data_IF_791467102404
#
_entry.id   IF_791467102404
#
_cell.length_a   1.000
_cell.length_b   1.000
_cell.length_c   1.000
_cell.angle_alpha   90.00
_cell.angle_beta   90.00
_cell.angle_gamma   90.00
#
_symmetry.space_group_name_H-M   'P 1'
#
loop_
_entity.id
_entity.type
_entity.pdbx_description
1 polymer ?
#
# COMPACT_ATOMS: atom_id res chain seq x y z
N UNK A 1 5.75 9.99 -39.90
CA UNK A 1 5.09 10.88 -38.67
C UNK A 1 6.13 11.60 -37.99
N UNK A 2 6.31 12.54 -38.12
CA UNK A 2 7.34 12.85 -37.06
C UNK A 2 6.46 13.33 -35.88
N UNK A 3 7.21 12.67 -34.90
CA UNK A 3 6.14 13.33 -33.64
C UNK A 3 6.96 14.15 -32.96
N UNK A 4 6.52 15.44 -32.93
CA UNK A 4 6.54 16.60 -32.13
C UNK A 4 7.44 16.22 -31.19
N UNK A 5 8.51 16.09 -30.85
CA UNK A 5 8.97 15.91 -29.52
C UNK A 5 9.44 17.06 -28.39
N UNK A 6 9.20 17.84 -28.59
CA UNK A 6 8.63 19.06 -27.91
C UNK A 6 8.07 18.76 -26.67
N UNK A 7 8.69 18.59 -25.47
CA UNK A 7 7.94 18.36 -23.99
C UNK A 7 7.15 19.71 -23.84
N UNK A 8 5.95 19.37 -23.03
CA UNK A 8 5.06 20.93 -23.22
C UNK A 8 5.77 21.71 -22.11
N UNK A 9 5.20 23.38 -22.89
CA UNK A 9 5.64 24.14 -21.70
C UNK A 9 5.40 24.35 -20.55
N UNK A 10 5.83 23.79 -19.29
CA UNK A 10 5.17 23.45 -18.11
C UNK A 10 5.09 25.21 -17.45
N UNK A 11 4.28 26.30 -17.54
CA UNK A 11 4.37 26.87 -16.61
C UNK A 11 4.67 27.22 -15.32
N UNK A 12 5.03 27.39 -14.48
CA UNK A 12 5.58 27.30 -13.04
C UNK A 12 4.95 28.72 -12.02
N UNK A 13 5.01 29.54 -13.15
CA UNK A 13 4.40 30.58 -12.54
C UNK A 13 3.17 31.12 -11.71
N UNK A 14 2.27 29.96 -11.86
CA UNK A 14 0.91 30.18 -11.14
C UNK A 14 1.27 29.10 -9.48
N UNK A 15 2.61 28.60 -9.64
CA UNK A 15 2.91 27.71 -8.11
C UNK A 15 3.33 28.80 -7.18
N UNK A 16 4.48 29.44 -7.76
CA UNK A 16 5.11 30.72 -6.69
C UNK A 16 4.30 31.84 -7.07
N UNK A 17 3.60 32.42 -6.26
CA UNK A 17 3.18 33.97 -6.72
C UNK A 17 3.32 35.00 -6.07
N UNK A 18 4.13 34.29 -4.49
CA UNK A 18 4.66 35.13 -3.63
C UNK A 18 5.80 34.76 -2.85
N UNK A 19 6.46 35.28 -2.39
CA UNK A 19 7.97 34.55 -2.36
C UNK A 19 7.54 33.96 -0.42
N UNK A 20 7.40 33.10 -0.23
CA UNK A 20 6.55 32.47 0.83
C UNK A 20 7.56 33.55 2.45
N UNK A 21 6.88 33.75 2.91
CA UNK A 21 7.17 34.42 4.36
C UNK A 21 8.20 33.95 5.34
N UNK A 22 9.36 34.44 5.60
CA UNK A 22 9.98 33.79 6.41
C UNK A 22 9.45 33.27 8.08
N UNK A 23 9.06 31.63 8.23
CA UNK A 23 8.45 31.34 8.84
C UNK A 23 9.27 29.99 9.72
N UNK A 24 9.61 30.60 11.31
CA UNK A 24 10.34 29.86 11.94
C UNK A 24 9.99 28.78 12.47
N UNK A 25 8.45 28.17 12.26
CA UNK A 25 7.49 27.10 12.60
C UNK A 25 8.13 25.78 11.39
N UNK A 26 8.54 26.37 9.91
CA UNK A 26 8.99 25.48 8.95
C UNK A 26 10.46 25.23 8.80
N UNK A 27 11.16 25.65 9.73
CA UNK A 27 13.01 25.51 10.23
C UNK A 27 12.72 23.90 10.88
N UNK A 28 13.97 23.39 10.03
CA UNK A 28 14.56 22.02 10.60
C UNK A 28 15.53 22.38 11.69
N UNK A 29 14.77 23.06 12.79
CA UNK A 29 16.01 23.37 14.11
C UNK A 29 14.99 23.36 15.26
N UNK A 30 15.78 22.65 16.07
CA UNK A 30 14.98 22.70 17.65
C UNK A 30 14.40 23.99 18.15
N UNK A 31 13.19 24.00 19.17
CA UNK A 31 12.67 23.14 18.74
C UNK A 31 11.14 22.68 17.93
N UNK A 32 11.16 23.38 17.02
CA UNK A 32 10.42 23.13 15.65
C UNK A 32 10.65 21.75 15.20
N UNK A 33 11.56 20.97 15.31
CA UNK A 33 11.59 19.34 15.15
C UNK A 33 10.93 19.01 15.76
N UNK A 34 10.77 18.82 17.30
CA UNK A 34 10.10 17.88 18.06
C UNK A 34 8.20 18.22 18.22
N UNK A 35 8.29 19.83 18.02
CA UNK A 35 6.75 20.04 17.46
C UNK A 35 6.46 19.75 16.06
N UNK A 36 6.70 19.56 15.28
CA UNK A 36 7.07 19.03 13.76
C UNK A 36 6.68 17.59 13.99
N UNK A 37 7.44 16.65 15.06
CA UNK A 37 7.68 14.97 15.19
C UNK A 37 5.86 14.93 15.74
N UNK A 38 6.10 15.81 16.78
CA UNK A 38 4.50 15.61 17.55
C UNK A 38 3.10 15.82 17.06
N UNK A 39 3.48 16.37 16.12
CA UNK A 39 1.94 17.19 15.22
C UNK A 39 1.98 16.00 14.37
N UNK A 40 2.99 15.36 13.64
CA UNK A 40 2.87 14.03 12.87
C UNK A 40 2.09 13.25 13.26
N UNK A 41 2.92 12.72 14.53
CA UNK A 41 2.09 11.82 15.30
C UNK A 41 0.46 11.76 16.04
N UNK A 42 0.75 12.79 16.93
CA UNK A 42 -0.81 13.21 17.04
C UNK A 42 -1.98 13.94 16.39
N UNK A 43 -2.14 14.60 14.83
CA UNK A 43 -2.78 14.99 14.46
C UNK A 43 -2.38 14.46 12.86
N UNK A 44 -1.51 14.51 12.56
CA UNK A 44 -1.38 14.35 10.95
C UNK A 44 -1.74 12.97 10.08
N UNK A 45 -1.19 11.76 10.75
CA UNK A 45 -1.34 10.34 10.64
C UNK A 45 -2.47 10.12 10.77
N UNK A 46 -3.13 10.55 12.07
CA UNK A 46 -4.71 10.09 12.22
C UNK A 46 -5.79 10.47 11.39
N UNK A 47 -5.24 11.94 10.91
CA UNK A 47 -6.02 12.49 10.06
C UNK A 47 -5.98 11.95 8.11
N UNK A 48 -4.72 11.32 8.07
CA UNK A 48 -4.27 10.75 6.78
C UNK A 48 -4.89 9.63 6.76
N UNK A 49 -4.64 8.63 8.47
CA UNK A 49 -5.97 7.39 8.71
C UNK A 49 -7.55 7.26 8.13
N UNK A 50 -8.01 8.46 9.04
CA UNK A 50 -9.24 8.99 8.94
C UNK A 50 -9.57 9.23 7.51
N UNK A 51 -8.96 10.18 6.62
CA UNK A 51 -9.31 10.10 4.99
C UNK A 51 -9.12 8.91 4.21
N UNK A 52 -7.82 7.92 4.41
CA UNK A 52 -7.87 6.55 3.91
C UNK A 52 -9.18 6.06 3.48
N UNK A 53 -9.83 6.25 5.27
CA UNK A 53 -10.89 5.48 5.42
C UNK A 53 -12.00 5.78 4.90
N UNK A 54 -12.70 7.11 4.73
CA UNK A 54 -13.67 7.73 4.55
C UNK A 54 -13.87 7.94 3.03
N UNK A 55 -12.26 7.92 2.57
CA UNK A 55 -12.56 7.98 0.99
C UNK A 55 -12.79 6.82 0.54
N UNK A 56 -12.45 5.52 1.15
CA UNK A 56 -12.03 4.22 0.54
C UNK A 56 -11.07 4.26 -0.33
N UNK A 57 -9.96 4.46 -0.25
CA UNK A 57 -8.71 4.27 -1.13
C UNK A 57 -8.34 3.76 -0.80
N UNK A 58 -8.25 2.30 -0.37
CA UNK A 58 -7.49 0.95 0.23
C UNK A 58 -9.29 0.50 -0.52
N UNK A 59 -8.59 -0.91 -1.29
CA UNK A 59 -9.90 -1.47 -2.16
C UNK A 59 -9.87 -2.77 -1.30
N UNK A 60 -11.03 -3.78 -1.25
CA UNK A 60 -11.33 -5.06 -0.98
C UNK A 60 -12.21 -5.31 -2.12
N UNK A 61 -11.28 -6.83 -2.49
CA UNK A 61 -12.19 -7.74 -3.23
C UNK A 61 -12.59 -9.00 -2.74
N UNK A 62 -14.14 -9.29 -2.46
CA UNK A 62 -14.19 -10.59 -1.71
C UNK A 62 -13.99 -11.54 -3.00
N UNK A 63 -13.17 -12.61 -2.64
CA UNK A 63 -12.84 -13.89 -2.84
C UNK A 63 -14.28 -14.91 -3.27
N UNK A 64 -14.09 -15.34 -4.51
CA UNK A 64 -15.35 -15.95 -4.67
C UNK A 64 -15.28 -17.63 -4.52
N UNK A 65 -14.36 -18.27 -4.02
CA UNK A 65 -14.31 -19.54 -3.60
C UNK A 65 -13.32 -20.27 -2.67
N UNK A 66 -12.16 -18.97 -2.33
CA UNK A 66 -11.00 -19.32 -1.41
C UNK A 66 -11.27 -17.96 -0.28
N UNK A 67 -12.18 -17.68 -0.01
CA UNK A 67 -12.55 -16.32 1.09
C UNK A 67 -11.33 -16.64 2.32
N UNK A 68 -11.10 -17.92 2.94
CA UNK A 68 -10.69 -18.24 3.88
C UNK A 68 -8.73 -17.49 3.44
N UNK A 69 -8.50 -17.26 2.43
CA UNK A 69 -6.99 -17.02 1.93
C UNK A 69 -7.10 -15.62 1.63
N UNK A 70 -6.11 -14.92 2.23
CA UNK A 70 -6.13 -13.23 1.81
C UNK A 70 -4.92 -12.67 0.81
N UNK A 71 -5.13 -12.00 0.09
CA UNK A 71 -3.74 -11.48 -0.47
C UNK A 71 -4.03 -10.07 -0.23
N UNK A 72 -2.44 -9.39 0.08
CA UNK A 72 -2.48 -7.93 0.49
C UNK A 72 -1.34 -7.85 -0.33
N UNK A 73 -1.77 -6.49 -1.40
CA UNK A 73 -0.93 -5.80 -2.55
C UNK A 73 -0.83 -4.71 -2.32
N UNK A 74 0.44 -4.05 -3.16
CA UNK A 74 0.42 -2.62 -3.20
C UNK A 74 -0.27 -2.57 -4.63
N UNK A 75 -0.76 -1.23 -4.76
CA UNK A 75 -1.60 -1.04 -5.80
C UNK A 75 -1.22 -0.78 -7.19
N UNK A 76 -0.04 -0.25 -6.82
CA UNK A 76 1.33 -0.50 -8.15
C UNK A 76 1.05 -1.72 -9.07
N UNK A 77 1.52 -2.84 -8.48
CA UNK A 77 1.58 -4.31 -8.78
C UNK A 77 0.06 -4.79 -8.71
N UNK A 78 -0.74 -4.16 -8.14
CA UNK A 78 -2.28 -5.25 -8.43
C UNK A 78 -2.74 -5.82 -10.09
N UNK A 79 -2.56 -5.12 -10.89
CA UNK A 79 -2.66 -5.44 -12.16
C UNK A 79 -1.58 -6.97 -12.92
N UNK A 80 -0.49 -6.95 -11.95
CA UNK A 80 0.24 -8.18 -12.77
C UNK A 80 -0.07 -9.13 -11.93
N UNK A 81 -0.26 -8.80 -10.16
CA UNK A 81 -1.32 -10.13 -9.54
C UNK A 81 -2.53 -10.80 -10.04
N UNK A 82 -3.38 -9.70 -10.84
CA UNK A 82 -4.63 -10.44 -11.68
C UNK A 82 -4.03 -11.59 -12.58
N UNK A 83 -2.85 -11.12 -13.56
CA UNK A 83 -2.67 -11.50 -14.33
C UNK A 83 -1.90 -13.12 -14.00
N UNK A 84 -1.19 -13.20 -13.08
CA UNK A 84 -0.33 -14.08 -11.86
C UNK A 84 -2.08 -14.80 -12.04
N UNK A 85 -2.81 -14.81 -11.16
CA UNK A 85 -3.94 -15.84 -10.82
C UNK A 85 -4.78 -15.98 -12.06
N UNK A 86 -4.72 -15.20 -13.06
CA UNK A 86 -5.66 -15.40 -14.35
C UNK A 86 -4.35 -16.71 -14.71
N UNK A 87 -3.32 -16.70 -15.08
CA UNK A 87 -2.32 -18.08 -15.18
C UNK A 87 -2.40 -19.67 -14.59
N UNK A 88 -2.62 -19.14 -13.23
CA UNK A 88 -3.51 -20.68 -12.37
C UNK A 88 -4.85 -20.60 -12.17
N UNK A 89 -5.88 -19.89 -13.15
CA UNK A 89 -7.17 -19.99 -13.11
C UNK A 89 -7.76 -20.08 -11.96
N UNK A 90 -7.20 -19.08 -11.09
CA UNK A 90 -7.73 -18.48 -9.88
C UNK A 90 -8.42 -16.85 -10.32
N UNK A 91 -8.18 -16.20 -11.07
CA UNK A 91 -9.15 -15.34 -11.42
C UNK A 91 -9.77 -15.34 -12.86
N UNK A 92 -11.01 -15.13 -13.18
CA UNK A 92 -11.39 -14.90 -14.60
C UNK A 92 -11.11 -13.59 -15.32
N UNK A 93 -11.08 -13.52 -16.97
CA UNK A 93 -11.22 -12.81 -17.68
C UNK A 93 -11.37 -11.53 -17.45
N UNK A 94 -12.26 -11.26 -16.41
CA UNK A 94 -12.54 -9.78 -15.96
C UNK A 94 -12.04 -9.06 -14.54
N UNK A 95 -11.49 -10.39 -14.07
CA UNK A 95 -10.47 -10.15 -12.74
C UNK A 95 -10.81 -10.33 -11.29
N UNK A 96 -11.99 -11.22 -11.82
CA UNK A 96 -12.74 -11.60 -10.44
C UNK A 96 -11.77 -13.08 -9.80
N UNK A 97 -11.18 -12.55 -8.35
CA UNK A 97 -10.49 -13.51 -8.26
C UNK A 97 -11.56 -14.80 -7.41
N UNK A 98 -10.71 -15.78 -7.18
CA UNK A 98 -11.31 -16.94 -6.35
C UNK A 98 -10.62 -16.69 -4.95
N UNK A 99 -9.45 -15.89 -4.97
CA UNK A 99 -8.95 -15.28 -3.48
C UNK A 99 -9.25 -14.22 -3.03
N UNK A 100 -9.31 -13.90 -1.82
CA UNK A 100 -9.96 -12.28 -1.38
C UNK A 100 -8.53 -11.74 -1.61
N UNK A 101 -8.53 -10.61 -1.73
CA UNK A 101 -8.01 -9.79 -2.14
C UNK A 101 -8.00 -7.81 -1.14
N UNK A 102 -7.02 -7.66 -0.76
CA UNK A 102 -6.68 -6.06 -0.26
C UNK A 102 -5.70 -5.60 -1.14
N UNK A 103 -6.39 -4.28 -1.61
CA UNK A 103 -5.17 -3.42 -2.98
C UNK A 103 -4.63 -2.08 -1.68
N UNK A 104 -4.13 -2.45 -0.72
CA UNK A 104 -2.88 -0.95 -0.68
C UNK A 104 -3.05 0.24 -1.67
N UNK A 105 -3.87 0.94 -1.78
CA UNK A 105 -3.28 2.15 -2.70
C UNK A 105 -2.74 3.12 -2.18
N UNK A 106 -2.41 3.37 -0.75
CA UNK A 106 -1.62 3.61 0.00
C UNK A 106 -1.31 2.62 1.28
N UNK A 107 0.08 3.39 0.86
CA UNK A 107 0.84 2.26 1.75
C UNK A 107 1.56 2.85 3.12
N UNK A 108 1.50 4.36 3.33
CA UNK A 108 1.79 5.18 4.43
C UNK A 108 0.69 6.20 4.60
N UNK A 109 0.21 6.46 5.76
CA UNK A 109 0.42 5.30 6.98
C UNK A 109 -0.81 3.95 6.53
N UNK A 110 -0.28 2.80 7.35
CA UNK A 110 -1.63 1.89 6.97
C UNK A 110 -2.53 2.33 7.97
N UNK A 111 -3.50 1.47 7.47
CA UNK A 111 -4.65 1.85 8.30
C UNK A 111 -4.87 0.44 9.13
N UNK A 112 -4.49 0.49 10.58
CA UNK A 112 -4.71 -1.12 11.31
C UNK A 112 -5.67 -1.94 11.50
N UNK A 113 -6.95 -0.76 11.20
CA UNK A 113 -8.24 -1.60 11.25
C UNK A 113 -8.94 -2.29 10.12
N UNK A 114 -8.20 -1.93 8.74
CA UNK A 114 -8.65 -2.59 7.53
C UNK A 114 -7.97 -3.81 7.37
N UNK A 115 -6.69 -3.64 7.91
CA UNK A 115 -5.90 -4.48 8.00
C UNK A 115 -6.24 -5.94 8.87
N UNK A 116 -6.41 -5.32 10.47
CA UNK A 116 -7.00 -6.46 11.29
C UNK A 116 -8.62 -6.90 10.87
N UNK A 117 -9.24 -6.33 9.97
CA UNK A 117 -10.31 -6.88 9.55
C UNK A 117 -10.71 -7.55 7.95
N UNK A 118 -9.49 -7.55 7.72
CA UNK A 118 -9.34 -7.94 6.35
C UNK A 118 -8.35 -9.40 6.79
N UNK A 119 -7.82 -9.41 7.73
CA UNK A 119 -6.90 -10.47 8.19
C UNK A 119 -7.81 -11.73 9.52
N UNK A 120 -8.50 -11.12 9.92
CA UNK A 120 -9.28 -11.68 11.41
C UNK A 120 -9.83 -13.18 10.83
N UNK A 121 -10.51 -13.67 9.62
CA UNK A 121 -11.16 -14.57 9.30
C UNK A 121 -10.52 -15.34 8.24
N UNK A 122 -9.41 -15.30 7.90
CA UNK A 122 -8.42 -15.86 7.24
C UNK A 122 -7.56 -16.54 7.57
N UNK A 123 -7.08 -17.86 6.91
CA UNK A 123 -6.40 -19.41 7.28
C UNK A 123 -5.03 -18.58 7.25
N UNK A 124 -4.88 -17.45 6.15
CA UNK A 124 -3.25 -17.33 6.12
C UNK A 124 -3.12 -16.44 5.14
N UNK A 125 -2.53 -15.29 4.50
CA UNK A 125 -2.32 -14.30 4.44
C UNK A 125 -1.35 -14.10 3.37
N UNK A 126 -0.66 -13.97 2.58
CA UNK A 126 0.50 -13.38 1.34
C UNK A 126 0.51 -11.71 1.09
N UNK A 127 1.21 -11.09 1.50
CA UNK A 127 1.80 -9.99 1.41
C UNK A 127 2.56 -9.89 0.07
N UNK A 128 2.25 -9.05 -1.19
CA UNK A 128 2.67 -9.01 -2.08
C UNK A 128 3.20 -7.40 -1.71
N UNK A 129 5.05 -7.15 -1.38
CA UNK A 129 5.32 -6.21 -0.88
C UNK A 129 6.27 -6.38 -2.34
N UNK A 130 6.78 -5.08 -2.93
CA UNK A 130 7.72 -5.05 -3.72
C UNK A 130 8.62 -3.68 -3.45
N UNK A 131 9.87 -4.59 -3.69
CA UNK A 131 11.31 -3.56 -3.73
C UNK A 131 11.57 -4.24 -1.19
N UNK A 132 12.72 -3.53 -1.17
CA UNK A 132 13.41 -3.56 0.13
C UNK A 132 13.68 -2.36 0.80
N UNK A 133 13.48 -2.01 2.00
CA UNK A 133 12.90 -3.35 3.48
C UNK A 133 11.47 -3.31 3.28
N UNK A 134 11.12 -4.42 3.90
CA UNK A 134 9.91 -4.87 3.76
C UNK A 134 9.24 -4.17 4.71
N UNK A 135 8.66 -2.95 4.78
CA UNK A 135 8.09 -2.06 5.62
C UNK A 135 6.29 -2.74 6.27
N UNK A 136 5.74 -2.74 5.00
CA UNK A 136 4.59 -2.64 4.96
C UNK A 136 4.41 -4.32 5.90
N UNK A 137 5.07 -5.61 5.55
CA UNK A 137 5.30 -6.71 6.18
C UNK A 137 5.60 -6.55 7.55
N UNK A 138 6.52 -6.27 7.98
CA UNK A 138 6.67 -5.56 9.27
C UNK A 138 5.83 -4.81 10.24
N UNK A 139 5.00 -3.48 9.80
CA UNK A 139 4.22 -2.97 10.35
C UNK A 139 2.83 -3.77 10.67
N UNK A 140 2.32 -4.62 9.36
CA UNK A 140 1.72 -5.87 9.42
C UNK A 140 1.53 -6.67 10.08
N UNK A 141 2.79 -7.39 10.53
CA UNK A 141 3.08 -8.55 11.43
C UNK A 141 2.65 -7.91 12.78
N UNK A 142 3.57 -7.15 13.13
CA UNK A 142 3.50 -6.15 14.31
C UNK A 142 1.70 -5.55 14.88
N UNK A 143 1.04 -5.62 13.61
CA UNK A 143 -0.18 -4.90 13.82
C UNK A 143 -1.10 -6.14 14.51
N UNK A 144 -0.81 -7.08 13.86
CA UNK A 144 -1.47 -8.43 13.92
C UNK A 144 -1.08 -8.80 15.35
N UNK A 145 -0.29 -9.10 15.47
CA UNK A 145 0.41 -8.90 16.99
C UNK A 145 -0.19 -8.84 18.02
N UNK A 146 -0.40 -7.31 18.14
CA UNK A 146 -0.82 -6.18 18.92
C UNK A 146 -2.43 -6.64 19.24
N UNK A 147 -2.83 -6.79 18.58
CA UNK A 147 -4.66 -7.33 18.22
C UNK A 147 -5.06 -8.68 18.12
N UNK A 148 -3.60 -9.61 18.83
CA UNK A 148 -4.41 -10.84 18.81
C UNK A 148 -4.51 -11.84 17.69
N UNK A 149 -4.49 -11.37 16.60
CA UNK A 149 -4.70 -12.44 15.75
C UNK A 149 -3.49 -12.63 15.00
N UNK A 150 -3.26 -14.38 15.58
CA UNK A 150 -2.76 -15.42 14.90
C UNK A 150 -2.70 -16.08 13.46
N UNK A 151 -3.75 -14.93 12.55
CA UNK A 151 -3.53 -15.54 11.22
C UNK A 151 -1.27 -15.36 10.67
N UNK A 152 -1.61 -16.51 10.26
CA UNK A 152 -0.12 -16.53 9.34
C UNK A 152 0.06 -15.92 8.18
N UNK A 153 1.04 -14.84 8.64
CA UNK A 153 1.56 -14.04 7.63
C UNK A 153 2.75 -14.62 6.63
N UNK A 154 2.34 -14.62 5.43
CA UNK A 154 3.62 -15.07 4.19
C UNK A 154 4.01 -13.51 3.68
N UNK A 155 5.18 -13.48 3.12
CA UNK A 155 5.42 -12.19 2.25
C UNK A 155 7.26 -12.62 1.90
N UNK A 156 7.99 -11.77 2.41
CA UNK A 156 9.38 -12.51 1.86
C UNK A 156 9.73 -13.88 2.31
N UNK A 157 9.46 -14.26 3.40
CA UNK A 157 9.70 -15.54 2.83
C UNK A 157 8.90 -16.98 2.14
N UNK A 158 7.99 -16.32 1.20
CA UNK A 158 7.54 -16.65 0.13
C UNK A 158 8.37 -16.41 -1.25
N UNK A 159 8.07 -15.14 -1.50
CA UNK A 159 8.34 -14.36 -2.48
C UNK A 159 10.20 -13.87 -2.93
N UNK A 160 10.36 -13.24 -3.98
CA UNK A 160 11.19 -13.14 -3.77
C UNK A 160 12.08 -11.88 -3.29
N UNK A 161 13.34 -11.08 -2.65
CA UNK A 161 13.61 -10.66 -1.94
C UNK A 161 13.98 -9.09 -2.07
N UNK A 162 13.99 -9.10 -3.25
CA UNK A 162 14.49 -7.67 -4.13
C UNK A 162 14.05 -7.99 -5.81
N UNK A 163 14.07 -6.97 -5.84
CA UNK A 163 13.56 -6.54 -7.66
C UNK A 163 11.95 -6.42 -8.05
N UNK A 164 11.80 -6.50 -9.29
CA UNK A 164 10.77 -5.87 -9.60
C UNK A 164 9.92 -7.41 -9.65
N UNK A 165 8.29 -7.19 -9.15
CA UNK A 165 7.48 -7.99 -8.96
C UNK A 165 6.75 -8.32 -10.11
N UNK A 166 7.34 -9.19 -11.82
CA UNK A 166 6.72 -9.69 -12.85
C UNK A 166 5.64 -11.11 -12.09
N UNK A 167 5.05 -11.17 -13.31
CA UNK A 167 4.27 -12.02 -13.14
C UNK A 167 4.86 -13.40 -12.82
N UNK A 168 6.06 -13.55 -13.50
CA UNK A 168 6.68 -14.95 -13.12
C UNK A 168 7.46 -15.20 -11.21
N UNK A 169 7.67 -13.89 -11.09
CA UNK A 169 8.42 -13.62 -9.56
C UNK A 169 7.46 -13.90 -8.95
N UNK A 170 6.07 -13.28 -8.57
CA UNK A 170 4.74 -14.08 -8.25
C UNK A 170 4.51 -15.22 -8.38
N UNK A 171 4.78 -16.03 -9.31
CA UNK A 171 3.99 -17.45 -9.37
C UNK A 171 5.35 -18.38 -9.06
N UNK A 172 6.30 -17.90 -8.63
CA UNK A 172 7.06 -18.66 -7.16
C UNK A 172 7.09 -18.74 -6.09
N UNK A 173 6.15 -17.99 -5.81
CA UNK A 173 5.78 -18.32 -4.34
C UNK A 173 4.10 -18.61 -4.43
#
# INVERSE_FOLDING_TARGET
VARNNQPPAISTHHLIQEPAGFDYMRLAHPPVTFVHEKRKSEDRLPAARCFITEHRLNEHFEGQQHKHLGLIVQGGIYNTLIRTLQQFGLADAFGESSLSILVLNVTYPLVPEELTAFCADKTAVLLLEEGQPEYIEQELALTLRRQNISTPLHGKDMLPQGGEYTAEAMAQG
#
